data_IF_864071580509
#
_entry.id   IF_864071580509
#
_cell.length_a   1.000
_cell.length_b   1.000
_cell.length_c   1.000
_cell.angle_alpha   90.00
_cell.angle_beta   90.00
_cell.angle_gamma   90.00
#
_symmetry.space_group_name_H-M   'P 1'
#
loop_
_entity.id
_entity.type
_entity.pdbx_description
1 polymer ?
#
# COMPACT_ATOMS: atom_id res chain seq x y z
N UNK A 1 4.53 -4.06 33.04
CA UNK A 1 4.63 -4.27 31.87
C UNK A 1 3.66 -3.25 30.94
N UNK A 2 4.64 -2.21 29.66
CA UNK A 2 3.26 -1.43 29.26
C UNK A 2 3.07 -2.11 27.68
N UNK A 3 1.94 -2.05 28.00
CA UNK A 3 0.62 -2.63 26.99
C UNK A 3 0.48 -1.42 25.50
N UNK A 4 0.69 -1.75 24.62
CA UNK A 4 0.65 -1.11 23.04
C UNK A 4 -0.48 -1.81 22.41
N UNK A 5 -1.92 -1.06 22.50
CA UNK A 5 -2.56 -0.96 21.10
C UNK A 5 -2.44 -1.40 19.56
N UNK A 6 -1.77 -1.78 18.82
CA UNK A 6 -1.88 -1.65 17.32
C UNK A 6 -3.18 -1.96 16.59
N UNK A 7 -3.95 -0.97 16.19
CA UNK A 7 -5.29 -1.01 15.69
C UNK A 7 -4.85 -1.24 14.28
N UNK A 8 -5.35 -2.23 13.31
CA UNK A 8 -5.14 -2.69 11.76
C UNK A 8 -6.07 -3.55 11.68
N UNK A 9 -6.04 -3.70 10.23
CA UNK A 9 -6.50 -5.26 9.75
C UNK A 9 -6.17 -6.39 9.48
N UNK A 10 -6.06 -6.40 10.74
CA UNK A 10 -5.15 -8.22 11.11
C UNK A 10 -5.67 -9.35 10.93
N UNK A 11 -5.20 -10.87 10.31
CA UNK A 11 -5.65 -11.49 10.30
C UNK A 11 -6.75 -12.50 9.29
N UNK A 12 -6.88 -11.30 8.49
CA UNK A 12 -7.55 -11.86 6.97
C UNK A 12 -6.45 -12.53 6.07
N UNK A 13 -5.36 -12.90 6.27
CA UNK A 13 -4.84 -13.30 4.95
C UNK A 13 -4.27 -12.55 4.06
N UNK A 14 -4.70 -10.89 4.09
CA UNK A 14 -4.23 -9.95 3.26
C UNK A 14 -3.04 -9.62 3.40
N UNK A 15 -1.53 -10.31 2.12
CA UNK A 15 -0.28 -9.72 2.60
C UNK A 15 0.28 -8.43 2.54
N UNK A 16 -0.88 -7.52 2.78
CA UNK A 16 -0.63 -6.05 2.74
C UNK A 16 -0.16 -5.77 3.87
N UNK A 17 -1.76 -6.27 4.27
CA UNK A 17 -2.09 -5.91 6.15
C UNK A 17 -0.93 -6.78 6.71
N UNK A 18 -0.77 -7.84 6.26
CA UNK A 18 0.10 -8.57 7.37
C UNK A 18 1.32 -8.21 7.01
N UNK A 19 1.99 -7.79 6.06
CA UNK A 19 3.24 -6.98 5.67
C UNK A 19 3.46 -5.36 6.74
N UNK A 20 2.45 -5.01 6.82
CA UNK A 20 2.25 -3.68 7.84
C UNK A 20 2.77 -3.95 9.32
N UNK A 21 1.58 -5.14 9.49
CA UNK A 21 1.84 -5.43 11.00
C UNK A 21 3.30 -6.06 11.31
N UNK A 22 3.95 -6.97 10.16
CA UNK A 22 5.27 -7.65 10.61
C UNK A 22 6.16 -6.71 10.65
N UNK A 23 6.54 -5.32 9.82
CA UNK A 23 7.25 -4.27 9.79
C UNK A 23 7.27 -3.38 11.07
N UNK A 24 5.57 -3.38 11.49
CA UNK A 24 5.80 -2.87 12.79
C UNK A 24 6.13 -3.69 14.06
N UNK A 25 5.86 -5.10 14.54
CA UNK A 25 6.34 -5.70 15.07
C UNK A 25 8.09 -5.78 15.09
N UNK A 26 8.37 -6.02 13.88
CA UNK A 26 10.09 -6.13 13.58
C UNK A 26 10.51 -4.66 14.51
N UNK A 27 10.30 -3.34 14.46
CA UNK A 27 11.36 -2.45 14.44
C UNK A 27 10.41 -2.04 15.85
N UNK A 28 9.51 -2.62 16.39
CA UNK A 28 8.93 -2.70 17.79
C UNK A 28 10.21 -3.53 18.73
N UNK A 29 9.95 -4.80 18.12
CA UNK A 29 11.01 -5.90 18.91
C UNK A 29 12.74 -5.18 18.91
N UNK A 30 12.92 -4.25 17.76
CA UNK A 30 14.32 -3.70 17.73
C UNK A 30 14.70 -2.57 18.83
N UNK A 31 13.41 -1.94 18.90
CA UNK A 31 13.64 -0.84 19.42
C UNK A 31 13.35 -0.73 21.07
N UNK A 32 12.27 -1.54 21.56
CA UNK A 32 11.77 -1.53 22.66
C UNK A 32 11.98 -2.98 23.54
N UNK A 33 12.45 -2.99 25.29
CA UNK A 33 13.03 -4.18 25.46
C UNK A 33 11.59 -4.93 26.01
N UNK A 34 11.49 -6.23 25.32
CA UNK A 34 10.52 -7.07 25.39
C UNK A 34 9.74 -7.62 27.33
N UNK A 35 11.15 -7.41 27.94
CA UNK A 35 10.56 -7.72 29.42
C UNK A 35 9.66 -6.18 30.07
N UNK A 36 9.70 -5.11 29.33
CA UNK A 36 8.96 -3.69 29.48
C UNK A 36 8.32 -3.71 28.18
N UNK A 37 8.04 -3.87 27.23
CA UNK A 37 6.49 -3.37 26.06
C UNK A 37 6.45 -4.94 25.66
N UNK A 38 4.52 -4.72 25.56
CA UNK A 38 3.94 -5.77 25.17
C UNK A 38 3.16 -5.27 23.37
N UNK A 39 3.13 -5.65 22.69
CA UNK A 39 2.43 -5.06 21.46
C UNK A 39 0.82 -5.90 20.91
N UNK A 40 -0.23 -5.77 21.11
CA UNK A 40 -1.01 -6.40 20.72
C UNK A 40 -1.77 -5.75 19.30
N UNK A 41 -2.31 -6.48 18.30
CA UNK A 41 -2.35 -5.77 17.43
C UNK A 41 -4.19 -6.36 17.47
N UNK A 42 -5.04 -5.77 16.86
CA UNK A 42 -6.03 -5.66 16.78
C UNK A 42 -6.93 -4.72 15.80
N UNK A 43 -7.87 -5.53 15.35
CA UNK A 43 -9.28 -4.57 14.73
C UNK A 43 -10.00 -3.91 15.28
N UNK A 44 -10.19 -2.40 14.55
CA UNK A 44 -11.31 -1.78 15.46
C UNK A 44 -12.35 -2.12 16.18
N UNK A 45 -13.03 -3.12 15.58
CA UNK A 45 -14.22 -3.42 16.55
C UNK A 45 -13.83 -4.15 18.00
N UNK A 46 -12.93 -4.83 17.73
CA UNK A 46 -12.80 -5.76 19.24
C UNK A 46 -12.09 -5.01 20.10
N UNK A 47 -11.39 -3.83 19.62
CA UNK A 47 -10.63 -3.21 20.64
C UNK A 47 -11.04 -2.11 21.89
N UNK A 48 -10.32 -2.33 22.84
CA UNK A 48 -11.01 -0.92 24.22
C UNK A 48 -9.54 -0.04 24.17
N UNK A 49 -9.47 0.68 23.63
CA UNK A 49 -8.28 1.71 23.50
C UNK A 49 -8.09 2.27 25.08
N UNK A 50 -8.83 1.80 25.83
CA UNK A 50 -8.41 2.23 27.59
C UNK A 50 -7.91 1.08 28.22
N UNK A 51 -8.22 0.21 28.19
CA UNK A 51 -7.65 -1.16 28.66
C UNK A 51 -6.24 -1.15 28.28
N UNK A 52 -5.26 -0.49 27.60
CA UNK A 52 -3.72 0.02 27.45
C UNK A 52 -2.97 1.27 27.69
N UNK A 53 -2.06 0.94 27.69
CA UNK A 53 -1.01 2.27 27.90
C UNK A 53 -0.99 3.53 26.75
N UNK A 54 -0.68 2.76 25.85
CA UNK A 54 -0.64 3.21 24.57
C UNK A 54 -1.30 2.79 23.03
N UNK A 55 -2.14 3.41 22.28
CA UNK A 55 -2.78 3.08 20.89
C UNK A 55 -1.93 3.81 19.64
N UNK A 56 -1.66 2.70 18.75
CA UNK A 56 -1.01 3.30 17.74
C UNK A 56 -2.01 2.52 16.47
N UNK A 57 -2.36 3.65 15.73
CA UNK A 57 -2.94 3.47 14.74
C UNK A 57 -2.41 3.33 13.74
N UNK A 58 -2.15 1.92 13.01
CA UNK A 58 -1.43 1.36 11.85
C UNK A 58 -1.59 1.72 10.66
N UNK A 59 -0.47 1.25 9.94
CA UNK A 59 -0.15 1.74 8.53
C UNK A 59 -1.47 1.12 7.60
N UNK A 60 -1.82 1.22 6.32
CA UNK A 60 -2.79 0.99 5.17
C UNK A 60 -3.39 1.94 5.07
N UNK A 61 -5.02 1.71 5.38
CA UNK A 61 -5.93 2.69 4.85
C UNK A 61 -6.76 3.13 5.88
N UNK A 62 -6.04 3.25 7.34
CA UNK A 62 -6.67 3.57 8.67
C UNK A 62 -7.12 4.93 8.99
N UNK A 63 -7.22 5.78 8.39
CA UNK A 63 -7.58 7.02 8.05
C UNK A 63 -8.76 6.87 8.08
N UNK A 64 -9.93 6.32 8.55
CA UNK A 64 -11.14 5.76 8.37
C UNK A 64 -12.24 6.03 9.41
N UNK A 65 -13.47 6.38 9.10
CA UNK A 65 -14.19 6.63 10.38
C UNK A 65 -14.30 5.58 11.54
N UNK A 66 -14.35 4.30 11.30
CA UNK A 66 -14.24 3.40 12.78
C UNK A 66 -12.88 3.23 13.17
N UNK A 67 -11.73 3.47 13.14
CA UNK A 67 -10.89 3.60 13.21
C UNK A 67 -10.21 5.06 14.18
N UNK A 68 -10.90 6.26 13.05
CA UNK A 68 -10.79 7.66 14.19
C UNK A 68 -11.42 7.47 15.29
N UNK A 69 -13.04 6.98 15.61
CA UNK A 69 -14.05 6.72 16.27
C UNK A 69 -13.27 6.14 17.56
N UNK A 70 -11.89 4.81 17.44
CA UNK A 70 -11.37 4.70 18.53
C UNK A 70 -10.20 5.60 18.85
N UNK A 71 -9.34 6.24 18.05
CA UNK A 71 -8.99 7.24 18.58
C UNK A 71 -9.06 8.24 19.34
N UNK A 72 -10.80 8.73 18.95
CA UNK A 72 -11.48 9.86 19.74
C UNK A 72 -11.88 9.15 21.05
N UNK A 73 -12.26 7.71 21.39
CA UNK A 73 -11.96 6.87 22.69
C UNK A 73 -11.00 7.29 23.38
N UNK A 74 -9.70 7.12 22.87
CA UNK A 74 -8.24 7.24 23.79
C UNK A 74 -7.99 8.44 23.53
N UNK A 75 -8.49 9.86 22.62
CA UNK A 75 -8.05 10.97 22.79
C UNK A 75 -9.04 11.25 23.93
N UNK A 76 -10.15 11.14 24.40
CA UNK A 76 -11.46 11.30 25.60
C UNK A 76 -10.94 10.76 26.85
N UNK A 77 -10.17 9.53 26.69
CA UNK A 77 -9.55 8.62 28.05
C UNK A 77 -8.21 9.53 28.37
N UNK A 78 -7.80 10.64 27.80
CA UNK A 78 -6.10 11.27 27.99
C UNK A 78 -5.32 9.77 27.87
N UNK A 79 -5.89 9.00 26.42
CA UNK A 79 -4.59 8.08 26.39
C UNK A 79 -3.56 8.31 25.32
N UNK A 80 -2.44 8.34 25.44
CA UNK A 80 -1.70 8.58 24.51
C UNK A 80 -1.87 7.80 23.43
N UNK A 81 -1.83 8.58 21.91
CA UNK A 81 -1.95 7.85 20.60
C UNK A 81 -1.16 8.36 19.74
N UNK A 82 -0.49 7.65 18.20
CA UNK A 82 0.14 7.89 17.85
C UNK A 82 -0.36 6.94 16.14
N UNK A 83 -0.36 7.76 15.18
CA UNK A 83 -0.80 7.61 13.62
C UNK A 83 1.08 7.12 12.95
N UNK A 84 0.85 5.70 12.52
CA UNK A 84 2.09 5.43 12.12
C UNK A 84 2.15 4.94 10.40
N UNK A 85 1.92 6.17 9.77
CA UNK A 85 2.44 5.77 8.33
C UNK A 85 0.95 5.43 7.45
N UNK A 86 -0.43 5.72 8.60
CA UNK A 86 -1.58 5.43 7.76
C UNK A 86 -2.17 6.12 6.82
N UNK A 87 -3.06 5.92 5.79
CA UNK A 87 -3.44 6.80 4.65
C UNK A 87 -4.68 6.80 4.28
N UNK A 88 -4.90 7.75 3.78
CA UNK A 88 -6.51 7.99 3.56
C UNK A 88 -6.98 7.28 2.41
N UNK A 89 -8.25 6.51 2.16
CA UNK A 89 -9.02 5.89 1.18
C UNK A 89 -10.63 6.34 0.71
N UNK A 90 -11.18 5.34 1.20
CA UNK A 90 -12.48 5.53 0.66
C UNK A 90 -13.47 7.35 1.54
N UNK A 91 -12.81 8.13 2.08
CA UNK A 91 -13.19 9.40 2.13
C UNK A 91 -12.73 10.78 1.08
N UNK A 92 -11.86 10.09 0.24
CA UNK A 92 -12.04 10.96 -1.01
C UNK A 92 -12.16 10.26 -2.15
N UNK A 93 -13.53 11.07 -2.89
CA UNK A 93 -14.13 10.39 -3.97
C UNK A 93 -13.24 10.74 -4.83
N UNK A 94 -13.38 10.17 -6.47
CA UNK A 94 -12.81 10.72 -7.87
C UNK A 94 -12.70 12.09 -8.30
N UNK A 95 -13.84 13.12 -8.18
CA UNK A 95 -13.91 14.26 -8.26
C UNK A 95 -12.79 14.59 -7.07
N UNK A 96 -12.91 14.46 -5.88
CA UNK A 96 -11.64 15.19 -5.15
C UNK A 96 -10.50 14.86 -4.71
N UNK A 97 -9.83 13.37 -6.06
CA UNK A 97 -8.56 13.13 -6.08
C UNK A 97 -8.34 13.65 -7.12
N UNK A 98 -9.03 14.12 -8.51
CA UNK A 98 -9.22 14.96 -9.79
C UNK A 98 -8.35 16.16 -9.43
N UNK A 99 -9.23 16.79 -8.83
CA UNK A 99 -9.22 18.10 -8.03
C UNK A 99 -7.71 18.48 -7.94
N UNK A 100 -7.27 17.46 -6.80
CA UNK A 100 -6.04 16.97 -6.37
C UNK A 100 -4.78 17.23 -7.60
N UNK A 101 -4.85 16.07 -8.10
CA UNK A 101 -3.80 15.69 -9.20
C UNK A 101 -3.71 17.17 -10.11
N UNK A 102 -4.80 17.80 -10.74
CA UNK A 102 -4.67 18.99 -11.07
C UNK A 102 -4.26 20.54 -10.82
N UNK A 103 -4.50 20.48 -9.30
CA UNK A 103 -4.61 21.66 -8.77
C UNK A 103 -5.66 22.65 -8.72
N UNK A 104 -6.65 22.39 -9.26
CA UNK A 104 -8.05 22.75 -9.26
C UNK A 104 -9.09 22.58 -7.58
N UNK A 105 -9.53 23.64 -7.91
CA UNK A 105 -10.30 23.76 -6.34
C UNK A 105 -10.93 22.39 -6.24
N UNK A 106 -11.48 21.91 -4.85
CA UNK A 106 -11.94 21.23 -4.37
C UNK A 106 -13.68 20.94 -5.00
N UNK A 107 -14.30 20.26 -4.95
CA UNK A 107 -16.13 20.18 -5.00
C UNK A 107 -16.28 21.09 -3.76
N UNK A 108 -17.16 21.36 -3.76
CA UNK A 108 -18.12 21.93 -2.82
C UNK A 108 -18.92 21.03 -1.88
N UNK A 109 -18.52 20.56 -0.69
CA UNK A 109 -18.84 19.40 -0.02
C UNK A 109 -18.27 18.02 0.27
N UNK A 110 -17.06 17.99 -0.53
CA UNK A 110 -15.81 17.77 -0.01
C UNK A 110 -15.45 17.84 1.34
N UNK A 111 -15.47 18.92 2.32
CA UNK A 111 -15.20 19.17 3.16
C UNK A 111 -15.41 18.41 4.10
N UNK A 112 -14.22 17.23 4.71
CA UNK A 112 -14.15 16.98 6.39
C UNK A 112 -14.95 16.04 6.73
N UNK A 113 -15.96 15.24 6.11
CA UNK A 113 -16.72 14.62 6.49
C UNK A 113 -16.36 13.34 7.14
N UNK A 114 -16.41 13.46 8.70
CA UNK A 114 -15.47 12.49 9.11
C UNK A 114 -14.06 12.73 10.17
N UNK A 115 -13.60 13.79 9.68
CA UNK A 115 -11.84 14.32 9.84
C UNK A 115 -12.21 15.46 11.57
N UNK A 116 -11.82 15.17 12.71
CA UNK A 116 -11.98 15.99 13.30
C UNK A 116 -10.28 16.51 13.77
N UNK A 117 -9.86 17.59 12.88
CA UNK A 117 -8.66 18.01 13.52
C UNK A 117 -7.65 17.74 14.65
N UNK A 118 -8.44 18.20 15.78
CA UNK A 118 -8.27 18.45 17.39
C UNK A 118 -7.63 16.80 17.41
N UNK A 119 -8.08 15.45 16.86
CA UNK A 119 -7.35 14.28 16.76
C UNK A 119 -6.02 14.61 16.37
N UNK A 120 -5.85 14.84 15.43
CA UNK A 120 -4.59 14.70 14.98
C UNK A 120 -3.49 15.98 15.85
N UNK A 121 -4.12 17.28 15.88
CA UNK A 121 -3.32 17.91 16.81
C UNK A 121 -3.42 16.80 18.65
N UNK A 122 -3.96 16.55 18.97
CA UNK A 122 -4.02 15.79 19.67
C UNK A 122 -2.78 14.20 19.91
N UNK A 123 -2.85 14.16 18.86
CA UNK A 123 -1.69 12.64 18.65
C UNK A 123 -0.35 13.32 18.71
N UNK A 124 0.40 11.91 19.28
CA UNK A 124 1.61 12.35 19.79
C UNK A 124 2.93 12.16 19.05
N UNK A 125 2.41 11.36 17.95
CA UNK A 125 3.45 11.59 16.40
C UNK A 125 2.05 11.24 15.50
N UNK A 126 2.07 11.92 14.39
CA UNK A 126 1.06 11.62 13.25
C UNK A 126 2.02 11.67 11.99
N UNK A 127 1.95 10.47 11.16
CA UNK A 127 2.75 10.72 9.79
C UNK A 127 1.55 10.01 9.07
N UNK A 128 1.87 9.83 7.90
CA UNK A 128 0.84 9.88 6.72
C UNK A 128 1.53 9.06 5.49
N UNK A 129 0.76 8.40 4.81
CA UNK A 129 1.45 7.13 3.84
C UNK A 129 1.69 8.25 2.72
N UNK A 130 1.31 9.41 2.08
CA UNK A 130 1.53 10.29 1.12
C UNK A 130 0.89 11.43 0.78
N UNK A 131 1.62 12.54 0.15
CA UNK A 131 1.62 13.95 0.12
C UNK A 131 -0.15 13.88 0.19
N UNK A 132 -0.45 13.46 -0.92
CA UNK A 132 -2.48 13.54 -1.07
C UNK A 132 -3.51 13.29 0.07
N UNK A 133 -2.86 12.01 0.99
CA UNK A 133 -3.46 12.04 2.61
C UNK A 133 -2.91 12.94 3.16
N UNK A 134 -1.73 13.66 3.54
CA UNK A 134 -2.21 14.92 3.91
C UNK A 134 -2.32 16.19 3.42
N UNK A 135 -2.62 16.44 2.13
CA UNK A 135 -3.03 17.74 1.58
C UNK A 135 -4.75 17.48 2.23
N UNK A 136 -5.47 16.11 1.84
CA UNK A 136 -6.49 16.21 2.58
C UNK A 136 -6.64 16.08 3.62
N UNK A 137 -5.64 15.97 4.59
CA UNK A 137 -6.03 16.25 5.80
C UNK A 137 -5.97 17.93 6.48
N UNK A 138 -4.86 18.71 5.79
CA UNK A 138 -4.79 19.90 5.53
C UNK A 138 -5.89 20.36 5.30
N UNK A 139 -6.52 20.41 4.42
CA UNK A 139 -8.11 20.60 3.51
C UNK A 139 -8.98 20.41 4.71
N UNK A 140 -8.87 19.66 5.46
CA UNK A 140 -9.75 19.40 6.49
C UNK A 140 -9.96 19.92 7.83
N UNK A 141 -8.86 20.78 7.52
CA UNK A 141 -8.10 21.28 8.87
C UNK A 141 -7.02 21.21 10.05
N UNK A 142 -6.95 20.18 9.21
CA UNK A 142 -5.37 20.18 10.11
C UNK A 142 -4.05 20.45 10.08
N UNK A 143 -3.55 21.04 10.96
CA UNK A 143 -2.57 22.13 10.66
C UNK A 143 -0.99 21.27 10.28
N UNK A 144 -0.08 21.64 9.29
CA UNK A 144 0.94 20.99 8.52
C UNK A 144 2.13 20.41 9.46
N UNK A 145 2.43 21.44 10.41
CA UNK A 145 3.33 20.62 12.06
C UNK A 145 2.84 19.76 12.52
N UNK A 146 1.46 19.11 12.51
CA UNK A 146 0.95 18.03 13.00
C UNK A 146 0.91 16.81 12.05
N UNK A 147 1.31 16.94 10.61
CA UNK A 147 0.93 15.70 10.38
C UNK A 147 2.68 15.60 8.97
N UNK A 148 3.45 15.20 9.38
CA UNK A 148 4.46 14.65 8.66
C UNK A 148 3.96 13.23 7.28
N UNK A 149 4.88 13.30 6.09
CA UNK A 149 5.14 12.52 5.57
C UNK A 149 5.81 11.06 5.27
N UNK A 150 5.65 10.31 5.36
CA UNK A 150 6.54 9.51 5.59
C UNK A 150 7.16 8.03 5.10
N UNK A 151 5.92 8.15 3.95
CA UNK A 151 5.96 6.68 3.05
C UNK A 151 5.18 6.18 3.75
N UNK A 152 4.58 4.53 2.59
CA UNK A 152 4.03 3.46 3.49
C UNK A 152 4.77 2.50 4.10
N UNK A 153 4.63 2.15 5.17
CA UNK A 153 5.61 1.50 5.96
C UNK A 153 6.30 0.25 5.42
N UNK A 154 5.86 -0.34 4.51
CA UNK A 154 6.10 -1.49 3.52
C UNK A 154 7.67 -1.18 3.06
N UNK A 155 7.74 0.07 2.64
CA UNK A 155 8.74 0.60 2.37
C UNK A 155 10.28 0.69 3.50
N UNK A 156 10.00 0.47 4.58
CA UNK A 156 10.79 0.21 5.46
C UNK A 156 11.79 -1.76 5.15
N UNK A 157 10.92 -2.22 4.33
CA UNK A 157 11.50 -3.75 3.70
C UNK A 157 12.87 -2.94 2.95
N UNK A 158 13.60 -4.30 2.55
CA UNK A 158 14.48 -4.33 1.64
C UNK A 158 14.19 -5.71 0.73
N UNK A 159 14.88 -5.54 -0.25
CA UNK A 159 14.81 -6.65 -1.22
C UNK A 159 15.29 -8.24 -0.50
N UNK A 160 16.75 -7.84 0.69
CA UNK A 160 17.44 -9.24 1.36
C UNK A 160 15.96 -9.59 2.12
N UNK A 161 14.73 -9.49 2.36
CA UNK A 161 13.82 -9.96 3.53
C UNK A 161 12.72 -10.71 2.57
N UNK A 162 12.92 -10.75 1.07
CA UNK A 162 12.58 -11.45 0.48
C UNK A 162 13.07 -13.12 0.28
N UNK A 163 11.49 -14.06 0.24
CA UNK A 163 12.15 -15.92 0.93
C UNK A 163 11.29 -16.36 -0.62
N UNK A 164 12.41 -17.59 -0.76
CA UNK A 164 12.30 -18.26 -1.66
C UNK A 164 10.71 -18.57 -1.57
N UNK A 165 9.92 -19.13 -2.88
CA UNK A 165 8.76 -19.35 -3.00
C UNK A 165 9.17 -21.11 -2.72
N UNK A 166 7.99 -21.97 -2.17
CA UNK A 166 8.54 -23.50 -2.04
C UNK A 166 8.11 -24.27 -3.58
N UNK A 167 7.89 -23.60 -4.56
CA UNK A 167 7.73 -23.95 -5.81
C UNK A 167 8.49 -23.16 -6.65
N UNK A 168 9.10 -23.66 -7.57
CA UNK A 168 9.81 -22.89 -8.79
C UNK A 168 8.50 -23.08 -10.09
N UNK A 169 7.79 -21.65 -10.51
CA UNK A 169 7.00 -22.09 -11.09
C UNK A 169 8.00 -22.58 -12.62
N UNK A 170 6.81 -23.48 -12.88
CA UNK A 170 7.32 -24.41 -14.22
C UNK A 170 7.29 -23.38 -15.92
N UNK A 171 7.54 -22.53 -15.77
CA UNK A 171 7.64 -21.63 -16.88
C UNK A 171 8.85 -21.66 -17.56
N UNK A 172 8.90 -21.42 -18.70
CA UNK A 172 10.51 -21.60 -19.49
C UNK A 172 11.12 -20.26 -19.12
N UNK A 173 12.14 -20.72 -18.44
CA UNK A 173 13.09 -19.43 -18.26
C UNK A 173 13.86 -19.20 -18.84
N UNK A 174 13.92 -19.46 -20.29
CA UNK A 174 14.41 -18.70 -21.02
C UNK A 174 14.03 -17.42 -21.75
N UNK A 175 13.11 -16.57 -21.59
CA UNK A 175 12.29 -15.46 -21.41
C UNK A 175 11.92 -14.43 -20.23
N UNK A 176 12.15 -13.69 -19.95
CA UNK A 176 11.94 -12.49 -19.21
C UNK A 176 10.27 -12.68 -18.60
N UNK A 177 9.85 -12.46 -18.21
CA UNK A 177 8.60 -12.12 -16.85
C UNK A 177 8.44 -11.07 -17.11
N UNK A 178 7.00 -10.94 -17.34
CA UNK A 178 6.23 -9.83 -16.75
C UNK A 178 4.76 -10.10 -15.17
N UNK A 179 4.80 -9.27 -13.90
CA UNK A 179 4.07 -9.39 -13.35
C UNK A 179 2.96 -9.25 -13.17
N UNK A 180 2.06 -10.05 -13.12
CA UNK A 180 0.25 -9.30 -12.85
C UNK A 180 0.07 -9.78 -11.86
N UNK A 181 -0.22 -8.27 -10.86
CA UNK A 181 -1.12 -8.61 -9.70
C UNK A 181 -2.91 -7.89 -10.04
N UNK A 182 -3.84 -9.45 -9.67
CA UNK A 182 -4.69 -8.96 -10.23
C UNK A 182 -5.78 -9.91 -9.23
N UNK A 183 -7.04 -9.44 -8.71
CA UNK A 183 -7.76 -9.75 -7.95
C UNK A 183 -9.42 -8.97 -7.99
N UNK A 184 -9.75 -8.57 -6.92
CA UNK A 184 -11.43 -7.75 -6.95
C UNK A 184 -11.19 -6.79 -5.58
N UNK A 185 -11.72 -5.57 -6.11
CA UNK A 185 -12.35 -5.02 -4.90
C UNK A 185 -13.74 -4.97 -4.85
N UNK A 186 -14.72 -5.82 -5.48
CA UNK A 186 -15.77 -6.01 -4.89
C UNK A 186 -16.68 -5.03 -6.13
N UNK A 187 -16.00 -4.54 -7.10
CA UNK A 187 -16.57 -3.39 -8.06
C UNK A 187 -16.09 -2.26 -7.50
N UNK A 188 -15.86 -1.95 -6.18
CA UNK A 188 -15.35 -0.78 -5.66
C UNK A 188 -14.10 -0.03 -6.35
N UNK A 189 -14.19 0.27 -7.41
CA UNK A 189 -13.12 0.86 -8.10
C UNK A 189 -13.54 2.20 -8.73
N UNK A 190 -12.57 3.17 -9.44
CA UNK A 190 -13.28 4.27 -10.77
C UNK A 190 -13.56 3.22 -11.74
N UNK A 191 -14.94 3.70 -11.96
CA UNK A 191 -15.60 3.37 -13.39
C UNK A 191 -16.61 2.03 -12.78
N UNK A 192 -16.24 1.66 -10.97
CA UNK A 192 -17.47 0.46 -10.82
C UNK A 192 -17.24 -0.84 -12.02
N UNK A 193 -16.64 -0.82 -12.81
CA UNK A 193 -16.27 -1.91 -13.96
C UNK A 193 -14.81 -2.28 -13.75
N UNK A 194 -15.02 -3.77 -12.79
CA UNK A 194 -13.71 -4.96 -12.70
C UNK A 194 -13.45 -5.35 -13.98
N UNK A 195 -14.60 -5.42 -15.00
CA UNK A 195 -14.86 -6.89 -16.34
C UNK A 195 -13.60 -5.98 -16.97
N UNK A 196 -14.50 -4.92 -17.55
CA UNK A 196 -13.69 -3.76 -18.27
C UNK A 196 -12.22 -3.80 -18.21
N UNK A 197 -11.62 -3.34 -16.71
CA UNK A 197 -10.43 -3.63 -16.71
C UNK A 197 -9.52 -4.87 -16.86
N UNK A 198 -10.30 -6.20 -16.89
CA UNK A 198 -9.69 -7.23 -16.89
C UNK A 198 -9.65 -7.66 -18.24
N UNK A 199 -10.88 -7.33 -19.16
CA UNK A 199 -10.71 -7.58 -20.72
C UNK A 199 -9.33 -6.34 -21.18
N UNK A 200 -9.11 -5.54 -20.60
CA UNK A 200 -8.40 -4.88 -21.14
C UNK A 200 -7.06 -5.67 -20.90
N UNK A 201 -6.64 -5.60 -19.44
CA UNK A 201 -5.46 -6.89 -19.03
C UNK A 201 -5.23 -7.61 -19.83
N UNK A 202 -6.50 -8.25 -20.00
CA UNK A 202 -6.38 -10.02 -21.12
C UNK A 202 -5.87 -9.25 -22.73
N UNK A 203 -6.18 -8.55 -23.33
CA UNK A 203 -5.64 -7.87 -24.25
C UNK A 203 -3.98 -7.34 -24.19
N UNK A 204 -3.83 -6.56 -23.50
CA UNK A 204 -2.36 -6.30 -23.33
C UNK A 204 -1.29 -7.49 -22.77
N UNK A 205 -2.04 -7.94 -21.88
CA UNK A 205 -1.15 -9.71 -21.36
C UNK A 205 -0.67 -10.71 -22.45
N UNK A 206 -1.75 -10.65 -23.27
CA UNK A 206 -2.11 -11.54 -25.10
C UNK A 206 -0.69 -10.85 -26.08
N UNK A 207 -0.75 -9.38 -26.17
CA UNK A 207 0.41 -8.32 -26.99
C UNK A 207 1.76 -8.90 -25.70
N UNK A 208 2.08 -8.20 -24.79
CA UNK A 208 3.39 -8.62 -24.32
C UNK A 208 3.93 -10.10 -24.52
N UNK A 209 2.44 -11.52 -24.99
CA UNK A 209 2.95 -12.96 -24.91
C UNK A 209 3.13 -13.09 -25.88
N UNK A 210 3.21 -12.28 -27.16
CA UNK A 210 3.58 -12.11 -28.92
C UNK A 210 4.81 -11.44 -28.88
N UNK A 211 5.29 -10.39 -27.68
CA UNK A 211 6.34 -9.82 -27.90
C UNK A 211 7.63 -11.00 -26.74
N UNK A 212 7.06 -12.03 -26.74
CA UNK A 212 8.27 -13.21 -26.31
C UNK A 212 8.13 -12.73 -24.74
N UNK A 213 7.66 -12.28 -23.59
CA UNK A 213 7.37 -12.25 -22.67
C UNK A 213 6.69 -13.47 -22.00
N UNK A 214 6.69 -13.81 -20.52
CA UNK A 214 6.05 -14.93 -20.27
C UNK A 214 5.49 -14.38 -18.66
N UNK A 215 4.07 -14.92 -18.56
CA UNK A 215 3.27 -13.69 -17.39
C UNK A 215 3.55 -14.78 -16.14
N UNK A 216 3.98 -13.77 -15.08
CA UNK A 216 3.41 -14.60 -13.54
C UNK A 216 2.57 -13.77 -12.92
N UNK A 217 1.50 -14.06 -12.48
CA UNK A 217 0.49 -13.53 -11.97
C UNK A 217 0.60 -14.17 -10.36
N UNK A 218 0.45 -13.21 -9.76
CA UNK A 218 0.21 -13.05 -8.31
C UNK A 218 -1.00 -12.38 -7.78
N UNK A 219 -1.76 -12.76 -6.61
CA UNK A 219 -2.53 -12.15 -5.85
C UNK A 219 -2.08 -11.88 -3.98
N UNK A 220 -2.72 -10.67 -3.38
CA UNK A 220 -2.51 -10.27 -2.00
C UNK A 220 -3.26 -10.81 -0.99
N UNK A 221 -3.98 -11.54 -1.63
CA UNK A 221 -5.79 -11.80 -0.55
C UNK A 221 -6.20 -13.42 -0.84
N UNK A 222 -6.34 -14.43 -0.81
CA UNK A 222 -6.85 -15.58 -1.35
C UNK A 222 -8.18 -15.33 -1.93
N UNK A 223 -9.67 -14.07 -1.34
CA UNK A 223 -10.65 -14.01 -2.03
C UNK A 223 -10.42 -13.39 -3.41
N UNK A 224 -9.01 -12.73 -4.03
CA UNK A 224 -8.68 -12.70 -5.22
C UNK A 224 -7.98 -13.70 -6.04
N UNK A 225 -8.02 -14.91 -5.95
CA UNK A 225 -7.67 -15.87 -6.70
C UNK A 225 -8.71 -16.21 -7.57
N UNK A 226 -9.84 -16.10 -7.24
CA UNK A 226 -11.05 -16.83 -8.25
C UNK A 226 -10.50 -15.47 -9.17
N UNK A 227 -11.03 -14.31 -9.42
CA UNK A 227 -10.77 -13.60 -10.49
C UNK A 227 -9.12 -13.52 -11.18
N UNK A 228 -7.97 -14.17 -10.13
CA UNK A 228 -6.89 -13.55 -10.88
C UNK A 228 -6.91 -15.10 -12.01
N UNK A 229 -7.38 -16.74 -11.44
CA UNK A 229 -7.74 -17.90 -12.42
C UNK A 229 -8.67 -17.31 -13.94
N UNK A 230 -9.93 -16.40 -13.85
CA UNK A 230 -10.33 -16.11 -14.32
C UNK A 230 -9.85 -15.32 -15.44
N UNK A 231 -8.78 -14.39 -15.13
CA UNK A 231 -7.84 -13.73 -16.02
C UNK A 231 -7.10 -14.58 -16.79
N UNK A 232 -6.34 -15.50 -15.46
CA UNK A 232 -5.18 -16.48 -16.39
C UNK A 232 -5.72 -17.34 -17.37
N UNK A 233 -7.41 -17.63 -17.28
CA UNK A 233 -8.17 -18.60 -18.29
C UNK A 233 -8.57 -17.75 -19.67
N UNK A 234 -8.86 -16.40 -19.25
CA UNK A 234 -9.07 -15.12 -20.41
C UNK A 234 -7.79 -15.14 -21.33
N UNK A 235 -6.85 -15.38 -20.73
CA UNK A 235 -5.81 -14.58 -21.65
C UNK A 235 -4.98 -16.07 -22.77
N UNK A 236 -5.55 -17.54 -22.08
CA UNK A 236 -5.88 -18.63 -22.47
C UNK A 236 -4.07 -19.55 -23.23
N UNK A 237 -3.58 -19.75 -22.58
CA UNK A 237 -1.74 -19.72 -22.88
C UNK A 237 -0.98 -20.45 -21.51
N UNK A 238 -1.26 -21.67 -21.38
CA UNK A 238 -0.74 -22.29 -20.18
C UNK A 238 0.65 -22.42 -20.28
N UNK A 239 1.15 -22.52 -20.81
CA UNK A 239 2.62 -22.95 -21.47
C UNK A 239 3.55 -21.74 -20.91
N UNK A 240 2.74 -19.86 -20.93
CA UNK A 240 3.17 -18.97 -20.90
C UNK A 240 2.73 -17.88 -19.64
N UNK A 241 1.64 -18.29 -18.92
CA UNK A 241 1.12 -17.66 -17.55
C UNK A 241 0.90 -18.91 -16.94
N UNK A 242 1.41 -18.61 -15.77
CA UNK A 242 1.50 -18.88 -14.34
C UNK A 242 0.94 -18.08 -13.53
N UNK A 243 -0.38 -18.89 -12.45
CA UNK A 243 -1.04 -17.98 -11.04
C UNK A 243 0.09 -18.58 -10.44
N UNK A 244 0.57 -17.97 -9.30
CA UNK A 244 1.56 -17.94 -8.29
C UNK A 244 0.36 -18.00 -7.09
N UNK A 245 0.09 -19.03 -6.43
CA UNK A 245 -0.31 -19.48 -5.30
C UNK A 245 0.13 -19.69 -4.12
N UNK A 246 0.10 -18.04 -3.65
CA UNK A 246 0.97 -17.49 -2.73
C UNK A 246 0.31 -16.11 -2.03
N UNK A 247 0.38 -15.89 -0.67
CA UNK A 247 -0.43 -14.81 0.20
C UNK A 247 0.90 -14.22 1.03
N UNK A 248 1.97 -15.20 0.58
CA UNK A 248 3.10 -14.75 1.69
C UNK A 248 3.66 -13.41 1.04
N UNK A 249 3.83 -12.64 1.52
CA UNK A 249 4.30 -11.05 1.31
C UNK A 249 5.92 -11.15 1.06
N UNK A 250 6.67 -11.95 1.53
CA UNK A 250 7.42 -12.47 1.49
C UNK A 250 8.12 -12.98 0.35
N UNK A 251 7.08 -14.28 0.01
CA UNK A 251 7.28 -14.99 -1.11
C UNK A 251 7.01 -14.37 -2.60
N UNK A 252 5.84 -13.10 -2.53
CA UNK A 252 5.53 -12.63 -3.43
C UNK A 252 6.83 -11.58 -3.36
N UNK A 253 7.65 -11.07 -2.77
CA UNK A 253 8.99 -9.85 -3.37
C UNK A 253 9.60 -11.21 -4.04
N UNK A 254 10.18 -12.23 -3.94
CA UNK A 254 10.56 -13.43 -4.64
C UNK A 254 10.20 -13.44 -6.19
N UNK A 255 8.68 -13.39 -6.01
CA UNK A 255 7.63 -13.47 -7.52
C UNK A 255 8.06 -12.20 -7.92
N UNK A 256 7.72 -11.09 -7.35
CA UNK A 256 8.31 -9.65 -8.43
C UNK A 256 9.32 -9.65 -8.53
N UNK A 257 10.59 -9.95 -7.65
CA UNK A 257 11.71 -9.64 -8.29
C UNK A 257 12.59 -10.86 -9.46
N UNK A 258 11.45 -11.36 -10.33
CA UNK A 258 12.12 -11.88 -11.05
C UNK A 258 11.58 -11.47 -12.91
N UNK A 259 10.48 -10.20 -12.41
CA UNK A 259 9.78 -9.53 -13.08
C UNK A 259 10.54 -8.93 -13.98
N UNK A 260 10.44 -8.29 -15.31
CA UNK A 260 11.02 -7.38 -15.91
C UNK A 260 10.36 -5.70 -15.26
N UNK A 261 9.13 -6.14 -15.35
CA UNK A 261 7.79 -4.99 -14.21
C UNK A 261 7.08 -5.58 -14.24
N UNK A 262 6.01 -5.03 -13.25
CA UNK A 262 4.56 -5.45 -13.31
C UNK A 262 3.26 -4.79 -13.27
N UNK A 263 2.72 -4.74 -13.53
CA UNK A 263 0.98 -4.46 -13.47
C UNK A 263 0.12 -4.57 -12.14
N UNK A 264 0.10 -3.68 -11.73
CA UNK A 264 -0.45 -3.71 -10.21
C UNK A 264 -1.70 -3.36 -9.79
N UNK A 265 -2.56 -4.00 -9.73
CA UNK A 265 -3.96 -3.67 -8.87
C UNK A 265 -4.42 -3.46 -7.74
N UNK A 266 -3.59 -4.06 -6.52
CA UNK A 266 -3.43 -3.99 -5.36
C UNK A 266 -2.39 -3.04 -5.09
N UNK A 267 -3.07 -1.92 -4.28
CA UNK A 267 -1.72 -0.99 -3.47
C UNK A 267 0.10 -1.68 -3.48
N UNK A 268 -0.68 -2.73 -2.30
CA UNK A 268 0.62 -3.44 -2.03
C UNK A 268 1.19 -4.05 -2.69
N UNK A 269 0.95 -4.68 -3.82
CA UNK A 269 1.54 -5.05 -4.78
C UNK A 269 2.66 -4.23 -5.65
N UNK A 270 1.93 -2.60 -5.90
CA UNK A 270 2.37 -1.87 -6.06
C UNK A 270 4.21 -1.42 -5.23
N UNK A 271 3.98 -1.53 -3.85
CA UNK A 271 4.54 -1.09 -2.78
C UNK A 271 5.48 -2.20 -2.82
N UNK A 272 5.46 -3.53 -3.02
CA UNK A 272 6.25 -4.75 -3.00
C UNK A 272 7.03 -4.41 -4.42
N UNK A 273 6.29 -4.34 -5.14
CA UNK A 273 7.45 -3.81 -6.46
C UNK A 273 8.21 -2.86 -6.29
N UNK A 274 8.29 -1.50 -5.62
CA UNK A 274 8.81 -0.54 -5.29
C UNK A 274 9.41 -1.18 -4.50
N UNK A 275 10.07 -1.83 -3.41
CA UNK A 275 10.53 -2.35 -2.40
C UNK A 275 11.67 -2.95 -3.49
N UNK A 276 11.26 -3.81 -4.32
CA UNK A 276 12.06 -5.07 -4.86
C UNK A 276 13.07 -4.17 -6.22
N UNK A 277 12.86 -2.48 -6.32
CA UNK A 277 12.72 -1.98 -7.68
C UNK A 277 12.79 -2.69 -8.81
N UNK A 278 11.50 -2.90 -8.64
CA UNK A 278 10.95 -3.30 -9.93
C UNK A 278 9.80 -2.00 -10.36
N UNK A 279 10.18 -2.18 -12.03
CA UNK A 279 9.15 -0.99 -12.33
C UNK A 279 8.10 -1.62 -12.59
N UNK A 280 6.89 -0.77 -12.10
CA UNK A 280 5.44 -1.16 -12.23
C UNK A 280 4.27 -0.12 -13.04
N UNK A 281 3.71 -0.80 -13.37
CA UNK A 281 2.13 0.30 -13.46
C UNK A 281 1.16 -0.21 -12.84
N UNK A 282 0.77 1.15 -12.13
CA UNK A 282 -0.32 0.76 -11.18
C UNK A 282 -1.73 1.06 -11.54
N UNK A 283 -2.61 -0.19 -11.29
CA UNK A 283 -4.12 0.36 -11.64
C UNK A 283 -3.98 1.54 -10.83
N UNK A 284 -4.64 2.45 -10.82
CA UNK A 284 -5.43 3.57 -9.84
C UNK A 284 -6.55 3.35 -9.69
N UNK A 285 -6.72 2.28 -8.71
CA UNK A 285 -8.57 1.59 -8.72
C UNK A 285 -8.75 2.47 -7.72
N UNK A 286 -8.32 3.01 -6.75
CA UNK A 286 -8.95 3.73 -5.75
C UNK A 286 -7.84 5.14 -5.07
N UNK A 287 -8.14 6.01 -4.63
CA UNK A 287 -7.20 7.05 -3.87
C UNK A 287 -5.72 6.90 -3.62
N UNK A 288 -6.06 5.72 -2.63
CA UNK A 288 -4.81 5.07 -1.77
C UNK A 288 -3.52 4.76 -3.03
N UNK A 289 -3.91 4.35 -4.23
CA UNK A 289 -2.68 3.84 -5.08
C UNK A 289 -1.94 5.30 -5.75
N UNK A 290 -3.13 6.37 -5.80
CA UNK A 290 -1.96 7.92 -6.26
C UNK A 290 -1.84 8.33 -4.60
N UNK A 291 -1.86 8.07 -3.79
CA UNK A 291 -0.81 8.51 -3.22
C UNK A 291 0.23 8.11 -2.90
N UNK A 292 0.05 7.11 -2.89
CA UNK A 292 1.32 6.07 -2.23
C UNK A 292 2.30 6.23 -3.83
N UNK A 293 1.65 6.36 -5.13
CA UNK A 293 2.60 6.40 -6.37
C UNK A 293 3.12 7.93 -6.51
N UNK A 294 2.42 8.93 -5.36
CA UNK A 294 2.87 10.84 -5.08
C UNK A 294 4.04 10.41 -4.31
N UNK A 295 4.11 9.77 -2.99
CA UNK A 295 4.71 9.63 -2.63
C UNK A 295 6.76 9.11 -2.73
N UNK A 296 6.74 8.59 -4.10
CA UNK A 296 7.77 7.97 -4.13
C UNK A 296 8.01 8.32 -5.84
N UNK A 297 7.28 9.54 -5.70
CA UNK A 297 7.49 10.18 -7.35
C UNK A 297 7.32 9.20 -9.01
N UNK A 298 6.21 8.20 -8.64
CA UNK A 298 5.68 7.16 -9.42
C UNK A 298 4.14 7.90 -9.96
N UNK A 299 3.62 8.85 -10.30
CA UNK A 299 2.22 9.29 -10.63
C UNK A 299 2.16 9.03 -12.07
N UNK A 300 3.25 8.99 -12.58
CA UNK A 300 3.75 8.94 -13.83
C UNK A 300 3.07 7.67 -14.62
N UNK A 301 3.19 6.85 -13.72
CA UNK A 301 3.18 5.06 -13.80
C UNK A 301 1.67 4.60 -13.44
N UNK A 302 0.75 6.11 -13.05
CA UNK A 302 -0.62 5.21 -12.68
C UNK A 302 -1.67 5.28 -13.67
N UNK A 303 -2.38 4.57 -13.94
CA UNK A 303 -3.35 4.66 -14.69
C UNK A 303 -5.02 4.04 -13.95
N UNK A 304 -5.96 5.35 -14.14
CA UNK A 304 -7.01 4.72 -12.99
C UNK A 304 -7.36 4.24 -13.73
N UNK A 305 -8.57 3.31 -13.39
CA UNK A 305 -9.46 1.87 -13.86
C UNK A 305 -10.86 2.21 -14.89
N UNK A 306 -10.71 3.92 -14.85
CA UNK A 306 -12.24 4.16 -15.61
C UNK A 306 -11.64 5.40 -16.44
N UNK A 307 -10.10 4.71 -17.09
CA UNK A 307 -9.55 5.50 -18.06
C UNK A 307 -10.28 5.19 -19.82
N UNK A 308 -11.27 5.53 -20.57
CA UNK A 308 -11.23 4.84 -21.95
C UNK A 308 -10.14 4.10 -22.70
N UNK A 309 -9.10 5.06 -22.01
CA UNK A 309 -7.86 4.17 -23.05
C UNK A 309 -6.48 3.68 -22.06
N UNK A 310 -6.91 2.70 -21.04
CA UNK A 310 -6.72 1.95 -20.30
C UNK A 310 -5.76 0.84 -20.76
N UNK A 311 -6.40 0.43 -21.73
CA UNK A 311 -5.41 -0.45 -22.72
C UNK A 311 -4.31 -0.07 -23.79
N UNK A 312 -4.23 1.14 -24.09
CA UNK A 312 -3.62 1.62 -24.82
C UNK A 312 -2.10 2.37 -24.15
N UNK A 313 -2.62 2.87 -22.91
CA UNK A 313 -1.68 3.52 -21.74
C UNK A 313 -0.98 2.59 -21.13
N UNK A 314 -1.78 1.27 -21.09
CA UNK A 314 -0.93 0.44 -20.53
C UNK A 314 0.62 -0.64 -21.51
N UNK A 315 0.54 -0.08 -22.67
CA UNK A 315 1.22 -0.37 -23.90
C UNK A 315 2.50 0.69 -23.88
N UNK A 316 1.42 2.26 -23.90
CA UNK A 316 2.90 2.62 -23.73
C UNK A 316 3.70 3.09 -22.35
N UNK A 317 2.84 2.65 -21.64
CA UNK A 317 3.38 2.23 -20.10
C UNK A 317 4.85 1.85 -19.90
N UNK A 318 4.27 0.43 -21.00
CA UNK A 318 5.31 -0.72 -20.86
C UNK A 318 6.77 -0.43 -22.04
N UNK A 319 5.73 -0.07 -22.90
CA UNK A 319 6.98 0.49 -24.13
C UNK A 319 7.97 1.40 -23.45
N UNK A 320 7.87 2.49 -22.79
CA UNK A 320 8.36 3.38 -22.11
C UNK A 320 9.18 2.84 -21.41
N UNK A 321 9.06 2.02 -20.09
CA UNK A 321 9.66 1.32 -19.05
C UNK A 321 10.72 0.38 -19.72
N UNK A 322 10.26 -0.53 -20.48
CA UNK A 322 11.65 -0.38 -21.75
C UNK A 322 12.50 0.09 -22.12
N UNK A 323 12.21 1.06 -22.72
CA UNK A 323 13.12 2.10 -23.09
C UNK A 323 13.81 2.73 -22.54
N UNK A 324 13.52 3.03 -21.25
CA UNK A 324 14.52 3.84 -20.03
C UNK A 324 14.31 2.76 -19.05
N UNK A 325 14.78 1.24 -18.57
CA UNK A 325 14.79 0.47 -18.14
C UNK A 325 15.67 0.98 -16.65
N UNK A 326 16.75 1.31 -17.26
CA UNK A 326 18.04 1.86 -16.11
C UNK A 326 17.24 3.11 -15.29
N UNK A 327 16.97 4.01 -16.08
CA UNK A 327 16.86 5.39 -15.35
C UNK A 327 15.55 5.07 -14.53
N UNK A 328 14.53 4.39 -15.04
CA UNK A 328 13.35 3.99 -14.18
C UNK A 328 13.37 3.22 -12.65
N UNK A 329 14.89 2.01 -13.17
CA UNK A 329 14.99 1.90 -11.26
C UNK A 329 16.33 2.53 -11.10
N UNK A 330 16.39 3.61 -11.51
CA UNK A 330 17.32 4.35 -10.81
C UNK A 330 16.45 5.31 -9.86
N UNK A 331 15.44 6.06 -10.66
CA UNK A 331 14.74 6.92 -10.26
C UNK A 331 13.63 6.20 -9.00
N UNK A 332 13.70 4.98 -9.22
CA UNK A 332 12.73 4.31 -8.31
C UNK A 332 13.37 4.44 -6.88
N UNK A 333 14.48 3.59 -6.75
CA UNK A 333 15.68 3.19 -6.11
C UNK A 333 16.15 4.15 -5.34
N UNK A 334 16.13 5.83 -5.88
CA UNK A 334 16.73 7.03 -5.42
C UNK A 334 15.13 7.40 -4.68
N UNK A 335 14.27 7.01 -4.86
CA UNK A 335 12.89 7.72 -4.08
C UNK A 335 12.60 6.59 -2.95
N UNK A 336 12.76 5.32 -3.20
CA UNK A 336 12.45 4.13 -2.06
C UNK A 336 13.35 4.21 -1.16
N UNK A 337 14.86 4.52 -1.24
CA UNK A 337 15.64 4.77 0.13
C UNK A 337 15.40 5.47 0.74
N UNK A 338 15.14 6.86 0.53
CA UNK A 338 14.98 7.95 1.67
C UNK A 338 14.01 7.27 2.80
N UNK A 339 13.08 5.94 2.15
CA UNK A 339 12.02 5.61 3.09
C UNK A 339 13.11 4.75 4.14
N UNK A 340 13.54 3.99 3.52
CA UNK A 340 13.82 2.58 4.09
C UNK A 340 15.34 3.50 5.33
N UNK A 341 15.66 4.50 5.51
CA UNK A 341 17.01 5.17 6.02
C UNK A 341 16.28 4.89 7.36
N UNK A 342 15.32 4.36 8.02
CA UNK A 342 14.51 4.67 9.28
C UNK A 342 14.49 5.67 9.97
N UNK A 343 14.53 7.08 9.47
CA UNK A 343 14.81 8.38 10.12
C UNK A 343 13.40 8.72 10.01
N UNK A 344 12.76 8.85 8.71
CA UNK A 344 11.82 9.28 8.39
C UNK A 344 10.12 8.66 9.33
N UNK A 345 10.35 7.35 9.74
CA UNK A 345 9.03 6.79 10.47
C UNK A 345 9.31 5.86 11.70
N UNK A 346 10.20 4.79 11.72
CA UNK A 346 10.42 3.78 12.61
C UNK A 346 11.39 4.89 14.24
N UNK A 347 12.65 5.26 13.61
CA UNK A 347 13.10 5.93 14.49
C UNK A 347 12.68 7.17 15.27
N UNK A 348 11.69 8.06 14.20
CA UNK A 348 11.48 9.14 15.43
C UNK A 348 9.94 8.64 16.27
N UNK A 349 9.73 7.66 15.66
CA UNK A 349 8.01 7.29 16.32
C UNK A 349 8.83 6.29 18.02
N UNK A 350 9.52 5.16 17.50
CA UNK A 350 9.78 4.35 18.38
C UNK A 350 10.66 5.45 19.36
N UNK A 351 11.56 6.25 19.51
CA UNK A 351 12.07 7.51 20.25
C UNK A 351 11.07 8.26 21.15
N UNK A 352 10.49 8.91 21.04
CA UNK A 352 8.98 9.40 21.39
C UNK A 352 8.38 8.43 22.05
N UNK A 353 7.89 7.45 21.48
CA UNK A 353 6.95 5.65 22.35
C UNK A 353 7.86 5.87 23.31
N UNK A 354 9.16 5.28 23.65
CA UNK A 354 10.06 5.07 24.98
C UNK A 354 10.26 6.10 25.54
N UNK A 355 10.20 7.21 25.31
CA UNK A 355 10.78 8.13 26.04
C UNK A 355 9.23 8.83 27.24
N UNK A 356 8.08 7.98 26.45
CA UNK A 356 6.58 8.57 26.66
C UNK A 356 5.74 7.99 27.58
N UNK A 357 6.28 6.62 27.36
CA UNK A 357 5.64 5.31 27.88
C UNK A 357 6.39 4.47 28.87
N UNK A 358 7.62 4.62 28.31
CA UNK A 358 8.73 3.43 29.04
C UNK A 358 8.99 4.30 30.58
N UNK A 359 8.87 5.15 30.92
CA UNK A 359 9.12 6.04 32.04
C UNK A 359 8.43 5.65 33.46
N UNK A 360 7.35 4.51 32.93
CA UNK A 360 7.12 4.38 34.53
C UNK A 360 7.78 2.32 35.10
#
# INVERSE_FOLDING_TARGET
>A
MTRILYLGEIGYQNAGDQVMWDVFRHHFNKHLEANRFHVVGSLADNADPLAFDAVVLGGGSLIAPTYLAKLAVAHKGSKPYYIWGSGVDKLVPKKGLDAMLTGSPLPAGLIARGIHSDLFRGARFAAVRGPLSQAFLQMAGVDAENIAVSGDPALLLTPEEAKPVSYKPPLPGDRPYIGINWGTAMNQVFGNDEASVEDKLVTAAKEWIRQGYSILMFAMWPNDFPASRRLMHKIGNEDRVRLCETVNPYELMSIIGQCKFTVDFKLHAAVLSAVMRVPFIALGYRFKVFDFAASIDAIGYVISTDSPTLGHELMHLSSRIEAHYSDTVAALDQQVVQYQKTKMLADPFFRRLQKEVGTN
#
